data_IF_546040371024
#
_entry.id   IF_546040371024
#
_cell.length_a   1.000
_cell.length_b   1.000
_cell.length_c   1.000
_cell.angle_alpha   90.00
_cell.angle_beta   90.00
_cell.angle_gamma   90.00
#
_symmetry.space_group_name_H-M   'P 1'
#
loop_
_entity.id
_entity.type
_entity.pdbx_description
1 polymer ?
#
# COMPACT_ATOMS: atom_id res chain seq x y z
N UNK A 1 7.50 -18.27 28.69
CA UNK A 1 7.22 -16.82 28.90
C UNK A 1 7.60 -16.57 27.03
N UNK A 2 8.27 -17.01 26.05
CA UNK A 2 7.87 -16.39 24.81
C UNK A 2 7.29 -16.86 23.66
N UNK A 3 6.48 -17.94 23.89
CA UNK A 3 5.78 -18.34 23.21
C UNK A 3 4.26 -17.75 23.51
N UNK A 4 3.92 -16.81 24.56
CA UNK A 4 2.69 -16.52 24.57
C UNK A 4 2.36 -14.85 24.08
N UNK A 5 3.54 -14.61 24.19
CA UNK A 5 3.38 -13.12 22.71
C UNK A 5 3.34 -13.36 21.88
N UNK A 6 3.77 -14.09 20.87
CA UNK A 6 3.37 -14.70 19.46
C UNK A 6 1.79 -14.91 19.26
N UNK A 7 1.32 -15.48 19.98
CA UNK A 7 -0.39 -15.65 19.64
C UNK A 7 -1.01 -14.50 20.37
N UNK A 8 -0.05 -13.60 21.26
CA UNK A 8 -1.05 -12.72 21.32
C UNK A 8 -1.97 -11.42 19.86
N UNK A 9 -2.99 -11.37 20.48
CA UNK A 9 -3.84 -10.56 19.26
C UNK A 9 -3.21 -9.48 18.84
N UNK A 10 -2.17 -8.74 20.23
CA UNK A 10 -1.55 -7.26 19.94
C UNK A 10 -0.63 -7.33 18.96
N UNK A 11 0.25 -8.46 19.07
CA UNK A 11 1.42 -9.08 18.29
C UNK A 11 1.05 -9.69 16.98
N UNK A 12 -0.35 -10.12 16.17
CA UNK A 12 -0.66 -10.31 15.01
C UNK A 12 -0.84 -9.05 14.75
N UNK A 13 -2.09 -8.13 15.15
CA UNK A 13 -2.26 -6.95 14.76
C UNK A 13 -1.02 -5.83 15.21
N UNK A 14 0.30 -6.00 15.70
CA UNK A 14 1.60 -5.19 15.76
C UNK A 14 2.27 -5.64 14.10
N UNK A 15 2.28 -6.98 13.65
CA UNK A 15 2.71 -7.66 12.69
C UNK A 15 1.83 -7.07 11.01
N UNK A 16 0.57 -7.10 11.70
CA UNK A 16 -0.23 -7.00 10.52
C UNK A 16 -0.31 -4.85 9.96
N UNK A 17 -0.19 -4.36 10.97
CA UNK A 17 0.71 -2.80 10.88
C UNK A 17 1.90 -2.79 10.39
N UNK A 18 2.75 -3.55 10.79
CA UNK A 18 4.40 -3.61 9.93
C UNK A 18 4.50 -3.82 8.49
N UNK A 19 3.66 -4.92 8.45
CA UNK A 19 3.78 -5.35 7.32
C UNK A 19 3.11 -4.29 5.89
N UNK A 20 1.63 -3.47 6.52
CA UNK A 20 1.16 -2.04 5.79
C UNK A 20 1.89 -1.03 5.56
N UNK A 21 2.77 -1.04 6.48
CA UNK A 21 4.08 0.11 6.61
C UNK A 21 4.60 0.46 4.91
N UNK A 22 4.90 -0.26 4.50
CA UNK A 22 5.82 -0.19 3.29
C UNK A 22 4.73 0.35 2.05
N UNK A 23 3.61 -0.23 1.91
CA UNK A 23 2.45 0.51 1.19
C UNK A 23 2.05 2.02 1.78
N UNK A 24 1.71 2.07 2.48
CA UNK A 24 1.54 3.46 3.42
C UNK A 24 2.45 4.73 3.17
N UNK A 25 3.99 4.16 3.64
CA UNK A 25 5.06 5.07 3.08
C UNK A 25 4.68 5.38 1.68
N UNK A 26 5.09 4.67 0.62
CA UNK A 26 5.65 4.65 -0.54
C UNK A 26 4.22 5.07 -1.39
N UNK A 27 3.08 5.05 -0.37
CA UNK A 27 1.45 6.06 -1.04
C UNK A 27 1.53 7.46 -0.74
N UNK A 28 2.51 7.58 0.53
CA UNK A 28 1.91 8.97 1.19
C UNK A 28 3.95 9.99 0.70
N UNK A 29 4.46 9.33 0.21
CA UNK A 29 5.78 9.88 -0.58
C UNK A 29 5.21 10.34 -2.30
N UNK A 30 4.14 9.51 -3.04
CA UNK A 30 3.42 9.77 -3.75
C UNK A 30 2.59 10.58 -4.10
N UNK A 31 2.12 10.73 -2.96
CA UNK A 31 1.46 11.87 -2.62
C UNK A 31 1.54 13.34 -2.18
N UNK A 32 2.61 13.34 -1.38
CA UNK A 32 3.14 14.43 -0.91
C UNK A 32 3.94 15.15 -2.71
N UNK A 33 5.10 14.70 -2.76
CA UNK A 33 5.35 14.45 -4.33
C UNK A 33 4.70 15.48 -5.28
N UNK A 34 3.40 14.73 -5.60
CA UNK A 34 2.37 15.10 -6.52
C UNK A 34 1.53 15.96 -6.27
N UNK A 35 1.65 16.57 -4.81
CA UNK A 35 1.14 17.31 -4.22
C UNK A 35 1.74 18.96 -4.54
N UNK A 36 3.39 18.79 -3.98
CA UNK A 36 4.09 19.96 -4.21
C UNK A 36 4.43 20.19 -5.74
N UNK A 37 4.54 18.84 -6.50
CA UNK A 37 4.80 19.27 -8.03
C UNK A 37 3.28 20.30 -8.63
N UNK A 38 2.04 19.25 -8.38
CA UNK A 38 1.00 20.75 -8.58
C UNK A 38 0.99 21.63 -8.03
N UNK A 39 1.38 22.27 -6.64
CA UNK A 39 1.68 23.54 -5.94
C UNK A 39 2.43 23.96 -6.86
N UNK A 40 3.83 24.01 -7.06
CA UNK A 40 4.49 24.83 -8.13
C UNK A 40 4.16 24.93 -8.97
N UNK A 41 3.26 24.32 -10.03
CA UNK A 41 2.83 24.11 -11.50
C UNK A 41 1.67 25.22 -11.47
N UNK A 42 0.87 25.25 -10.15
CA UNK A 42 -0.58 26.11 -10.27
C UNK A 42 -0.11 27.27 -9.65
N UNK A 43 0.19 27.63 -8.53
CA UNK A 43 0.50 28.37 -7.40
C UNK A 43 1.72 29.20 -7.44
N UNK A 44 2.85 28.31 -7.84
CA UNK A 44 4.28 28.79 -7.40
C UNK A 44 5.25 28.38 -6.76
N UNK A 45 6.57 28.50 -7.25
CA UNK A 45 7.52 27.88 -6.19
C UNK A 45 7.23 27.94 -4.85
N UNK A 46 6.63 28.87 -4.12
CA UNK A 46 6.77 29.09 -2.62
C UNK A 46 5.30 28.29 -2.25
N UNK A 47 4.21 27.51 -2.63
CA UNK A 47 3.26 26.69 -1.87
C UNK A 47 3.67 25.64 -1.31
N UNK A 48 3.64 25.96 -0.17
CA UNK A 48 4.04 25.24 1.22
C UNK A 48 3.29 24.52 1.34
N UNK A 49 3.58 22.68 1.38
CA UNK A 49 2.65 21.80 2.38
C UNK A 49 2.29 22.20 3.45
N UNK A 50 0.55 22.55 3.82
CA UNK A 50 0.54 22.44 5.32
C UNK A 50 0.83 21.23 6.36
N UNK A 51 1.09 21.59 7.52
CA UNK A 51 1.04 20.15 8.47
C UNK A 51 -0.01 19.58 8.43
N UNK A 52 -1.29 20.35 8.34
CA UNK A 52 -2.44 19.63 8.54
C UNK A 52 -2.73 19.00 7.26
N UNK A 53 -2.49 18.98 6.21
CA UNK A 53 -2.81 18.85 5.06
C UNK A 53 -1.73 17.23 4.76
N UNK A 54 -0.70 17.13 4.99
CA UNK A 54 0.35 16.51 5.76
C UNK A 54 -0.42 15.62 6.51
N UNK A 55 -1.08 15.57 7.85
CA UNK A 55 -1.71 14.67 8.84
C UNK A 55 -2.90 13.84 8.02
N UNK A 56 -3.63 14.67 6.91
CA UNK A 56 -4.74 14.56 6.32
C UNK A 56 -4.36 12.84 5.17
N UNK A 57 -3.58 13.27 4.55
CA UNK A 57 -2.85 12.46 3.66
C UNK A 57 -2.17 11.07 4.35
N UNK A 58 -1.41 11.26 5.23
CA UNK A 58 -1.48 10.27 6.01
C UNK A 58 -2.50 9.27 6.58
N UNK A 59 -3.40 10.48 7.09
CA UNK A 59 -4.66 9.30 7.32
C UNK A 59 -5.50 8.46 6.23
N UNK A 60 -5.14 9.11 5.01
CA UNK A 60 -5.47 8.44 3.71
C UNK A 60 -4.77 7.12 3.99
N UNK A 61 -3.49 7.53 3.47
CA UNK A 61 -2.21 6.87 3.19
C UNK A 61 -2.74 5.47 4.14
N UNK A 62 -2.96 5.68 5.62
CA UNK A 62 -3.20 4.90 6.20
C UNK A 62 -4.55 3.74 6.31
N UNK A 63 -5.43 4.11 5.80
CA UNK A 63 -6.69 3.71 5.71
C UNK A 63 -6.55 2.55 4.66
N UNK A 64 -6.08 3.20 3.53
CA UNK A 64 -5.62 2.25 2.08
C UNK A 64 -4.21 1.45 2.68
N UNK A 65 -3.38 1.67 3.57
CA UNK A 65 -2.90 0.56 3.74
C UNK A 65 -3.26 -0.34 4.54
N UNK A 66 -4.41 -0.19 5.49
CA UNK A 66 -5.12 -1.44 6.40
C UNK A 66 -5.60 -2.05 5.68
N UNK A 67 -6.82 -1.13 4.13
CA UNK A 67 -7.67 -1.63 3.77
C UNK A 67 -6.97 -2.92 2.73
N UNK A 68 -5.45 -2.65 2.22
CA UNK A 68 -4.64 -3.70 1.37
C UNK A 68 -4.97 -4.73 2.38
N UNK A 69 -4.18 -4.91 3.61
CA UNK A 69 -4.01 -6.10 4.64
C UNK A 69 -5.54 -6.61 5.08
N UNK A 70 -6.40 -6.40 4.99
CA UNK A 70 -7.80 -6.83 5.11
C UNK A 70 -8.16 -7.43 3.63
N UNK A 71 -8.07 -7.07 2.72
CA UNK A 71 -8.43 -7.96 0.71
C UNK A 71 -7.81 -8.57 0.89
N UNK A 72 -6.16 -7.96 0.27
CA UNK A 72 -5.42 -9.04 0.18
C UNK A 72 -4.31 -9.35 0.84
N UNK A 73 -4.60 -10.57 1.61
CA UNK A 73 -3.70 -11.05 2.95
C UNK A 73 -2.94 -11.78 2.24
N UNK A 74 -1.58 -11.76 2.19
CA UNK A 74 -0.50 -12.28 1.37
C UNK A 74 -0.40 -13.93 0.56
N UNK A 75 -1.28 -14.80 1.34
CA UNK A 75 -1.49 -16.04 1.05
C UNK A 75 -2.34 -16.65 -0.11
N UNK A 76 -3.34 -15.74 -0.74
CA UNK A 76 -4.14 -15.36 -1.63
C UNK A 76 -4.47 -14.62 -2.33
N UNK A 77 -3.40 -14.11 -2.83
CA UNK A 77 -3.31 -12.50 -3.97
C UNK A 77 -4.25 -13.49 -5.42
N UNK A 78 -5.63 -12.83 -5.38
CA UNK A 78 -6.32 -13.16 -6.53
C UNK A 78 -6.84 -12.08 -6.83
N UNK A 79 -6.52 -11.70 -8.26
CA UNK A 79 -7.19 -10.83 -9.42
C UNK A 79 -8.24 -10.16 -8.59
N UNK A 80 -9.37 -10.63 -8.48
CA UNK A 80 -10.52 -9.66 -7.94
C UNK A 80 -10.56 -8.82 -6.78
N UNK A 81 -9.23 -9.45 -5.65
CA UNK A 81 -9.39 -8.79 -4.77
C UNK A 81 -8.04 -7.54 -4.45
N UNK A 82 -7.25 -8.18 -5.49
CA UNK A 82 -6.51 -6.64 -5.82
C UNK A 82 -7.05 -5.72 -7.00
N UNK A 83 -8.22 -6.28 -7.79
CA UNK A 83 -9.19 -5.20 -8.36
C UNK A 83 -9.94 -4.32 -7.29
N UNK A 84 -10.41 -4.58 -6.17
CA UNK A 84 -11.25 -4.80 -4.95
C UNK A 84 -10.73 -3.98 -3.94
N UNK A 85 -9.25 -3.89 -3.93
CA UNK A 85 -8.25 -3.24 -3.45
C UNK A 85 -8.44 -1.82 -3.98
N UNK A 86 -8.00 -1.38 -5.16
CA UNK A 86 -7.65 -0.66 -6.20
C UNK A 86 -8.97 0.35 -5.70
N UNK A 87 -10.28 -0.44 -6.28
CA UNK A 87 -11.83 0.45 -5.95
C UNK A 87 -11.64 1.02 -4.73
N UNK A 88 -11.65 0.26 -3.33
CA UNK A 88 -11.57 1.15 -2.45
C UNK A 88 -11.21 1.85 -1.94
N UNK A 89 -9.51 1.95 -2.46
CA UNK A 89 -8.45 2.85 -1.39
C UNK A 89 -9.12 4.17 -2.85
N UNK A 90 -9.02 4.05 -4.17
CA UNK A 90 -9.93 5.26 -5.10
C UNK A 90 -10.93 6.05 -4.34
N UNK A 91 -12.24 5.70 -3.47
CA UNK A 91 -13.52 5.49 -2.78
C UNK A 91 -12.45 6.32 -1.74
N UNK A 92 -11.58 5.74 -0.67
CA UNK A 92 -11.01 6.41 0.19
C UNK A 92 -10.40 7.85 -0.29
N UNK A 93 -9.70 7.70 -1.45
CA UNK A 93 -8.92 9.22 -2.01
C UNK A 93 -9.91 10.32 -2.73
N UNK A 94 -11.37 9.59 -2.91
CA UNK A 94 -12.08 11.05 -3.53
C UNK A 94 -12.62 11.71 -2.64
N UNK A 95 -13.16 10.63 -1.11
CA UNK A 95 -13.84 10.60 -0.20
C UNK A 95 -12.59 11.95 0.60
N UNK A 96 -11.36 11.81 0.60
CA UNK A 96 -10.83 12.79 1.40
C UNK A 96 -10.84 14.06 0.74
N UNK A 97 -10.20 13.95 -0.54
CA UNK A 97 -9.83 14.84 -1.80
C UNK A 97 -11.60 15.63 -1.52
N UNK A 98 -12.87 15.45 -1.72
CA UNK A 98 -13.98 15.99 -1.53
C UNK A 98 -14.41 16.61 -0.15
N UNK A 99 -13.37 16.00 0.92
CA UNK A 99 -14.10 15.95 1.98
C UNK A 99 -12.76 17.33 2.73
N UNK A 100 -11.78 17.62 2.60
CA UNK A 100 -10.84 18.73 2.69
C UNK A 100 -10.11 19.25 1.57
N UNK A 101 -10.95 19.10 0.22
CA UNK A 101 -10.94 20.01 -0.75
C UNK A 101 -9.59 20.25 -1.47
N UNK A 102 -8.48 19.42 -1.21
CA UNK A 102 -7.13 19.21 -1.53
C UNK A 102 -6.69 19.71 -2.53
N UNK A 103 -7.78 19.54 -3.95
CA UNK A 103 -7.82 20.08 -5.18
C UNK A 103 -8.39 21.03 -5.51
N UNK A 104 -9.00 21.34 -4.74
CA UNK A 104 -10.22 22.95 -5.39
C UNK A 104 -9.61 24.15 -5.72
N UNK A 105 -8.61 24.30 -4.73
CA UNK A 105 -7.39 25.80 -5.54
C UNK A 105 -7.08 25.59 -6.90
N UNK A 106 -6.68 23.93 -7.35
CA UNK A 106 -6.09 23.67 -8.61
C UNK A 106 -6.95 23.30 -9.69
N UNK A 107 -6.55 23.55 -11.02
CA UNK A 107 -7.04 23.04 -11.87
C UNK A 107 -7.52 21.73 -12.05
N UNK A 108 -9.01 21.28 -12.63
CA UNK A 108 -9.57 19.99 -12.18
C UNK A 108 -8.80 19.13 -12.94
N UNK A 109 -7.96 19.07 -14.12
CA UNK A 109 -7.04 18.58 -14.66
C UNK A 109 -5.92 17.86 -13.57
N UNK A 110 -5.51 18.41 -12.79
CA UNK A 110 -4.28 17.96 -11.61
C UNK A 110 -5.08 16.83 -10.77
N UNK A 111 -6.59 16.89 -10.85
CA UNK A 111 -6.81 16.13 -9.87
C UNK A 111 -7.31 14.35 -10.55
N UNK A 112 -7.71 14.66 -12.00
CA UNK A 112 -7.30 13.83 -12.99
C UNK A 112 -6.43 12.73 -13.30
N UNK A 113 -5.16 13.82 -13.03
CA UNK A 113 -3.55 13.63 -13.71
C UNK A 113 -3.41 12.30 -12.67
N UNK A 114 -4.15 13.47 -10.98
CA UNK A 114 -3.19 12.30 -9.76
C UNK A 114 -3.66 11.37 -9.31
N UNK A 115 -5.20 10.91 -9.72
CA UNK A 115 -6.18 9.66 -9.56
C UNK A 115 -5.13 8.56 -10.96
N UNK A 116 -4.64 9.07 -11.60
CA UNK A 116 -4.36 7.64 -12.90
C UNK A 116 -3.09 7.34 -12.38
N UNK A 117 -1.79 8.60 -11.85
CA UNK A 117 -0.91 8.07 -11.18
C UNK A 117 -0.95 7.48 -10.07
N UNK A 118 -2.13 7.73 -9.16
CA UNK A 118 -2.49 6.78 -7.94
C UNK A 118 -2.59 5.45 -8.52
N UNK A 119 -3.91 5.50 -9.70
CA UNK A 119 -3.97 3.85 -9.70
C UNK A 119 -2.74 2.79 -10.41
N UNK A 120 -2.24 3.70 -11.32
CA UNK A 120 -0.87 3.16 -11.73
C UNK A 120 0.36 2.68 -10.70
N UNK A 121 0.38 3.95 -9.83
CA UNK A 121 1.20 3.11 -8.72
C UNK A 121 0.77 2.10 -7.95
N UNK A 122 -0.48 1.89 -7.66
CA UNK A 122 -1.37 0.66 -6.85
C UNK A 122 -1.08 -0.56 -7.79
N UNK A 123 -1.27 -0.13 -8.96
CA UNK A 123 -1.21 -1.34 -9.49
C UNK A 123 0.17 -1.78 -9.60
N UNK A 124 1.37 -0.68 -9.62
CA UNK A 124 2.74 -1.76 -9.72
C UNK A 124 3.29 -2.44 -8.17
N UNK A 125 2.21 -1.78 -6.93
CA UNK A 125 2.49 -2.10 -5.27
C UNK A 125 2.13 -3.67 -5.46
N UNK A 126 0.69 -4.02 -6.18
CA UNK A 126 -0.05 -5.22 -6.35
C UNK A 126 0.82 -5.65 -7.48
N UNK A 127 1.61 -5.54 -8.15
CA UNK A 127 2.25 -6.73 -9.10
C UNK A 127 3.86 -7.14 -8.52
N UNK A 128 4.58 -5.65 -7.51
CA UNK A 128 5.47 -6.12 -6.91
C UNK A 128 5.13 -6.84 -5.65
N UNK A 129 3.57 -6.93 -4.88
CA UNK A 129 3.44 -7.89 -4.54
C UNK A 129 3.45 -9.15 -4.49
N UNK A 130 2.79 -9.22 -5.98
CA UNK A 130 2.79 -10.51 -6.52
C UNK A 130 4.32 -11.33 -6.96
N UNK A 131 4.92 -10.49 -7.37
CA UNK A 131 6.22 -10.97 -7.66
C UNK A 131 7.27 -11.65 -6.39
N UNK A 132 7.01 -10.75 -5.25
CA UNK A 132 7.47 -11.27 -4.12
C UNK A 132 7.15 -12.78 -3.39
N UNK A 133 5.51 -12.99 -3.42
CA UNK A 133 5.01 -13.98 -3.42
C UNK A 133 5.34 -15.30 -3.94
N UNK A 134 5.46 -14.86 -5.64
CA UNK A 134 6.17 -15.91 -6.09
C UNK A 134 7.52 -16.50 -6.23
N UNK A 135 8.14 -15.09 -5.18
CA UNK A 135 9.49 -15.87 -4.93
C UNK A 135 9.63 -16.65 -3.94
N UNK A 136 8.78 -16.49 -3.20
CA UNK A 136 8.87 -16.44 -1.46
C UNK A 136 8.37 -18.18 -2.02
N UNK A 137 7.78 -18.51 -2.82
CA UNK A 137 6.82 -19.81 -3.21
C UNK A 137 7.98 -20.78 -3.84
N UNK A 138 8.63 -20.27 -5.06
CA UNK A 138 10.01 -21.06 -5.33
C UNK A 138 10.57 -21.21 -4.21
N UNK A 139 11.31 -20.05 -3.05
CA UNK A 139 12.49 -20.64 -2.51
C UNK A 139 11.92 -22.03 -1.37
N UNK A 140 10.68 -21.75 -0.94
CA UNK A 140 9.81 -22.78 -0.32
C UNK A 140 10.16 -23.97 -0.87
N UNK A 141 9.16 -24.47 -2.05
CA UNK A 141 9.14 -25.44 -3.10
C UNK A 141 10.95 -25.89 -3.41
N UNK A 142 12.34 -25.26 -3.10
CA UNK A 142 13.53 -25.56 -3.51
C UNK A 142 13.82 -26.16 -2.23
N UNK A 143 13.33 -25.33 -1.02
CA UNK A 143 13.71 -26.36 0.54
C UNK A 143 12.92 -27.32 0.55
N UNK A 144 11.71 -27.76 0.35
CA UNK A 144 11.07 -28.81 0.13
C UNK A 144 11.73 -30.42 -0.58
N UNK A 145 11.77 -29.83 -1.77
CA UNK A 145 12.85 -30.75 -2.70
C UNK A 145 14.08 -31.41 -2.40
N UNK A 146 14.55 -30.76 -1.57
CA UNK A 146 16.42 -30.67 -0.40
C UNK A 146 15.39 -31.81 0.81
N UNK A 147 14.84 -31.41 1.40
CA UNK A 147 14.61 -32.49 2.23
C UNK A 147 13.73 -33.71 1.80
N UNK A 148 12.75 -33.74 0.83
CA UNK A 148 12.71 -34.84 0.19
C UNK A 148 13.97 -35.79 -0.56
N UNK A 149 14.97 -35.37 -1.22
CA UNK A 149 15.71 -35.96 -1.55
C UNK A 149 16.73 -36.29 -0.76
N UNK A 150 16.82 -35.38 0.73
CA UNK A 150 17.70 -36.11 1.60
C UNK A 150 17.28 -37.35 2.16
N UNK A 151 15.47 -37.49 2.33
CA UNK A 151 15.11 -38.52 2.90
C UNK A 151 15.23 -39.41 2.47
N UNK A 152 14.82 -39.32 0.78
CA UNK A 152 15.11 -40.33 -0.06
C UNK A 152 15.98 -40.99 -0.46
N UNK A 153 17.60 -40.67 0.52
CA UNK A 153 19.19 -40.69 0.27
C UNK A 153 19.15 -41.26 1.14
N UNK A 154 18.97 -41.86 2.38
CA UNK A 154 18.83 -42.25 3.45
C UNK A 154 18.06 -43.50 3.61
N UNK A 155 17.55 -44.46 2.59
CA UNK A 155 17.52 -45.38 2.59
C UNK A 155 18.00 -46.63 1.45
#
# INVERSE_FOLDING_TARGET
MRHQFEDSGFARLYLWIAKAKYTMGILFLVFVLFYLFFGIIGEGPDHLLDFFTAIQMMFACFFIGIAQQGIVPKEKLTKTRGVLWITISAIIILSFSLVFGWFFSFPPWCFILFLVVLIIGMAGLLLGHYIELHRETRALNRQLEKFQNQANGEG
#
